data_IF_628021369387
#
_entry.id   IF_628021369387
#
_cell.length_a   1.000
_cell.length_b   1.000
_cell.length_c   1.000
_cell.angle_alpha   90.00
_cell.angle_beta   90.00
_cell.angle_gamma   90.00
#
_symmetry.space_group_name_H-M   'P 1'
#
loop_
_entity.id
_entity.type
_entity.pdbx_description
1 polymer ?
#
# COMPACT_ATOMS: atom_id res chain seq x y z
N UNK A 1 -9.40 -9.77 -5.78
CA UNK A 1 -8.37 -10.06 -5.65
C UNK A 1 -7.98 -8.74 -4.55
N UNK A 2 -7.26 -8.84 -3.57
CA UNK A 2 -6.92 -7.62 -2.90
C UNK A 2 -5.27 -7.22 -3.44
N UNK A 3 -5.27 -5.77 -3.63
CA UNK A 3 -3.78 -5.28 -3.11
C UNK A 3 -3.11 -3.96 -2.43
N UNK A 4 -2.42 -4.83 -1.29
CA UNK A 4 -2.27 -3.96 -0.39
C UNK A 4 -0.88 -3.51 -0.64
N UNK A 5 -0.82 -2.01 -0.14
CA UNK A 5 0.45 -0.91 -0.67
C UNK A 5 1.22 -0.91 0.51
N UNK A 6 2.49 -0.73 0.66
CA UNK A 6 2.96 -0.53 2.15
C UNK A 6 3.84 0.84 1.30
N UNK A 7 3.90 1.59 1.89
CA UNK A 7 5.07 2.90 2.37
C UNK A 7 6.17 2.37 2.96
N UNK A 8 7.57 3.09 2.12
CA UNK A 8 9.00 2.66 3.44
C UNK A 8 8.83 3.59 4.00
N UNK A 9 9.47 3.25 5.31
CA UNK A 9 9.59 4.57 6.62
C UNK A 9 10.68 5.06 5.90
N UNK A 10 11.79 4.09 5.14
CA UNK A 10 13.13 5.25 5.14
C UNK A 10 13.41 6.10 3.95
N UNK A 11 12.54 5.57 2.70
CA UNK A 11 12.30 6.56 1.64
C UNK A 11 11.17 6.76 1.12
N UNK A 12 11.16 8.06 0.72
CA UNK A 12 10.22 8.95 0.38
C UNK A 12 9.59 8.83 -0.80
N UNK A 13 8.45 8.88 -1.17
CA UNK A 13 7.44 8.37 -2.43
C UNK A 13 8.20 6.67 -2.97
N UNK A 14 8.44 5.76 -2.02
CA UNK A 14 8.71 4.32 -1.91
C UNK A 14 7.74 3.60 -1.78
N UNK A 15 6.96 2.57 -2.32
CA UNK A 15 5.65 1.58 -2.65
C UNK A 15 6.12 0.48 -3.10
N UNK A 16 5.50 -0.46 -2.04
CA UNK A 16 5.76 -1.99 -2.21
C UNK A 16 4.19 -2.53 -2.37
N UNK A 17 3.70 -3.23 -3.30
CA UNK A 17 2.26 -4.04 -3.46
C UNK A 17 2.59 -4.98 -3.98
N UNK A 18 1.74 -5.64 -2.97
CA UNK A 18 1.60 -7.44 -2.31
C UNK A 18 -0.29 -7.89 -2.00
N UNK A 19 0.02 -8.94 -2.85
CA UNK A 19 -1.45 -9.21 -2.89
C UNK A 19 -2.30 -10.30 -1.80
N UNK A 20 -1.67 -10.19 -0.50
CA UNK A 20 -1.79 -10.62 0.70
C UNK A 20 -1.13 -9.39 1.60
N UNK A 21 -1.65 -9.07 2.91
CA UNK A 21 -1.79 -8.25 4.16
C UNK A 21 -0.47 -9.10 4.44
N UNK A 22 0.67 -8.31 4.82
CA UNK A 22 1.94 -8.97 5.58
C UNK A 22 2.72 -9.54 4.93
N UNK A 23 2.54 -10.32 3.70
CA UNK A 23 3.10 -11.19 2.56
C UNK A 23 4.17 -10.72 2.06
N UNK A 24 5.51 -10.57 2.64
CA UNK A 24 6.46 -10.14 1.84
C UNK A 24 7.36 -11.41 1.05
N UNK A 25 6.80 -12.22 1.27
CA UNK A 25 7.58 -13.66 0.47
C UNK A 25 8.39 -13.65 -0.56
N UNK A 26 8.06 -12.72 -1.18
CA UNK A 26 8.30 -12.55 -2.64
C UNK A 26 9.10 -11.46 -2.95
N UNK A 27 9.29 -10.48 -1.70
CA UNK A 27 10.10 -9.61 -2.01
C UNK A 27 11.72 -9.81 -1.59
N UNK A 28 12.61 -9.37 -2.71
CA UNK A 28 13.99 -9.62 -2.28
C UNK A 28 14.45 -9.04 -1.03
N UNK A 29 15.33 -10.01 0.00
CA UNK A 29 15.88 -9.25 1.01
C UNK A 29 16.51 -7.92 0.82
N UNK A 30 17.56 -7.92 -0.31
CA UNK A 30 18.05 -6.69 -0.41
C UNK A 30 17.39 -5.30 -0.80
N UNK A 31 16.07 -5.58 -1.41
CA UNK A 31 15.09 -4.57 -1.59
C UNK A 31 14.39 -3.91 -0.20
N UNK A 32 14.02 -5.28 0.64
CA UNK A 32 12.94 -4.63 1.86
C UNK A 32 14.35 -4.35 3.17
N UNK A 33 15.60 -4.60 2.92
CA UNK A 33 16.73 -3.69 3.62
C UNK A 33 16.80 -2.30 2.92
N UNK A 34 16.46 -2.21 2.32
CA UNK A 34 16.29 -0.22 1.46
C UNK A 34 15.21 -0.19 1.78
N UNK A 35 13.99 -0.93 1.55
CA UNK A 35 13.23 -0.21 2.23
C UNK A 35 12.39 0.14 3.63
N UNK A 36 12.79 -0.73 4.71
CA UNK A 36 12.75 -0.79 6.08
C UNK A 36 11.56 -1.57 6.75
N UNK A 37 10.54 -1.02 7.55
CA UNK A 37 9.65 -1.45 8.14
C UNK A 37 8.32 -0.92 6.94
N UNK A 38 7.93 -1.75 6.26
CA UNK A 38 6.54 -1.55 5.61
C UNK A 38 5.59 -0.82 6.43
N UNK A 39 4.81 0.36 6.03
CA UNK A 39 4.36 1.18 6.59
C UNK A 39 2.91 0.50 5.85
N UNK A 40 1.77 0.38 6.22
CA UNK A 40 0.51 0.00 5.24
C UNK A 40 -0.17 1.70 4.80
N UNK A 41 -0.39 1.97 3.72
CA UNK A 41 -0.72 2.80 3.07
C UNK A 41 -2.35 2.78 2.57
N UNK A 42 -2.14 1.38 2.04
CA UNK A 42 -4.03 1.50 1.46
C UNK A 42 -4.02 0.09 0.79
N UNK A 43 -5.11 -0.25 1.34
CA UNK A 43 -6.18 -1.42 0.40
C UNK A 43 -6.76 -1.14 -0.33
N UNK A 44 -5.90 -1.91 -1.93
CA UNK A 44 -7.04 -1.55 -2.95
C UNK A 44 -7.77 -3.07 -3.26
N UNK A 45 -8.82 -2.67 -3.65
CA UNK A 45 -9.95 -4.25 -3.69
C UNK A 45 -10.02 -3.63 -5.40
N UNK A 46 -9.27 -5.23 -6.59
CA UNK A 46 -9.00 -5.37 -7.35
C UNK A 46 -10.48 -5.78 -8.06
N UNK A 47 -11.79 -5.98 -7.06
CA UNK A 47 -12.75 -6.60 -7.63
C UNK A 47 -13.49 -5.66 -8.67
N UNK A 48 -13.14 -4.48 -8.99
CA UNK A 48 -13.81 -3.16 -9.51
C UNK A 48 -15.02 -2.34 -8.97
N UNK A 49 -15.46 -2.98 -7.81
CA UNK A 49 -16.74 -2.34 -6.78
C UNK A 49 -15.56 -1.10 -5.89
N UNK A 50 -15.67 0.12 -6.40
CA UNK A 50 -15.31 1.04 -5.83
C UNK A 50 -16.30 1.17 -4.65
N UNK A 51 -15.15 0.82 -3.74
CA UNK A 51 -15.11 1.38 -2.01
C UNK A 51 -13.67 1.43 -1.89
N UNK A 52 -13.20 2.32 -1.71
CA UNK A 52 -12.16 2.90 -0.77
C UNK A 52 -12.75 2.78 0.77
N UNK A 53 -12.59 2.24 1.00
CA UNK A 53 -13.16 2.37 2.65
C UNK A 53 -12.76 2.79 3.74
N UNK A 54 -11.67 3.42 3.64
CA UNK A 54 -10.67 3.75 4.39
C UNK A 54 -9.92 5.67 3.70
N UNK A 55 -10.61 6.06 3.02
CA UNK A 55 -10.56 7.66 2.83
C UNK A 55 -11.89 8.44 3.10
N UNK A 56 -11.33 9.14 3.88
CA UNK A 56 -12.35 10.06 4.01
C UNK A 56 -12.58 11.04 3.05
N UNK A 57 -13.83 10.55 2.18
CA UNK A 57 -14.31 11.06 0.78
C UNK A 57 -15.73 12.32 1.33
N UNK A 58 -15.12 12.98 2.38
CA UNK A 58 -15.84 14.69 2.65
C UNK A 58 -14.66 15.62 2.49
N UNK A 59 -13.53 15.38 1.84
CA UNK A 59 -12.00 16.51 1.98
C UNK A 59 -12.12 16.92 0.63
N UNK A 60 -12.44 16.12 -0.44
CA UNK A 60 -11.84 16.26 -1.35
C UNK A 60 -13.07 16.66 -2.93
N UNK A 61 -13.50 18.22 -2.06
CA UNK A 61 -14.14 18.31 -3.22
C UNK A 61 -14.33 20.28 -3.17
N UNK A 62 -13.18 20.69 -3.28
CA UNK A 62 -13.01 22.13 -3.50
C UNK A 62 -11.79 22.39 -3.84
N UNK A 63 -11.73 22.07 -5.38
CA UNK A 63 -11.34 23.39 -5.95
C UNK A 63 -11.89 23.30 -7.70
#
# INVERSE_FOLDING_TARGET
>A
MFCVIYRSSKRDQTYLYVEKKDDFSRVPEELMKGFGQPQLAMILPLDGRKKLVNADIERLNRH
#
